data_IF_505502788404
#
_entry.id   IF_505502788404
#
_cell.length_a   1.000
_cell.length_b   1.000
_cell.length_c   1.000
_cell.angle_alpha   90.00
_cell.angle_beta   90.00
_cell.angle_gamma   90.00
#
_symmetry.space_group_name_H-M   'P 1'
#
loop_
_entity.id
_entity.type
_entity.pdbx_description
1 polymer ?
#
# COMPACT_ATOMS: atom_id res chain seq x y z
N UNK A 1 -15.94 -11.04 -22.60
CA UNK A 1 -14.52 -11.60 -22.18
C UNK A 1 -14.54 -13.13 -22.34
N UNK A 2 -13.50 -13.00 -23.39
CA UNK A 2 -13.21 -15.01 -23.30
C UNK A 2 -12.46 -15.55 -22.12
N UNK A 3 -12.73 -16.23 -21.05
CA UNK A 3 -12.41 -16.59 -19.81
C UNK A 3 -11.01 -17.58 -20.40
N UNK A 4 -10.02 -17.66 -20.32
CA UNK A 4 -8.96 -18.36 -20.62
C UNK A 4 -9.23 -19.46 -19.02
N UNK A 5 -9.02 -21.22 -19.43
CA UNK A 5 -9.42 -21.67 -18.75
C UNK A 5 -7.63 -22.85 -18.67
N UNK A 6 -7.17 -23.19 -17.99
CA UNK A 6 -6.15 -24.02 -17.68
C UNK A 6 -5.89 -24.55 -16.12
N UNK A 7 -4.53 -24.98 -16.12
CA UNK A 7 -4.27 -26.07 -15.27
C UNK A 7 -2.86 -25.54 -14.75
N UNK A 8 -3.26 -25.13 -13.41
CA UNK A 8 -2.16 -24.93 -12.65
C UNK A 8 -0.74 -25.47 -13.40
N UNK A 9 0.20 -24.86 -13.56
CA UNK A 9 1.55 -25.65 -13.95
C UNK A 9 2.60 -25.46 -12.62
N UNK A 10 2.24 -25.28 -11.12
CA UNK A 10 2.78 -25.69 -9.85
C UNK A 10 1.72 -26.77 -8.84
N UNK A 11 0.70 -27.02 -9.39
CA UNK A 11 -0.35 -28.09 -8.10
C UNK A 11 -1.67 -28.90 -9.32
N UNK A 12 -1.06 -28.39 -10.43
CA UNK A 12 -2.14 -29.33 -11.35
C UNK A 12 -3.47 -29.05 -11.25
N UNK A 13 -4.08 -28.28 -10.27
CA UNK A 13 -5.47 -27.95 -10.22
C UNK A 13 -5.70 -27.28 -11.51
N UNK A 14 -7.18 -26.89 -11.63
CA UNK A 14 -8.16 -25.94 -12.52
C UNK A 14 -7.56 -24.46 -12.20
N UNK A 15 -7.21 -23.81 -13.56
CA UNK A 15 -7.86 -22.39 -13.43
C UNK A 15 -8.52 -21.30 -13.63
N UNK A 16 -8.68 -20.41 -13.69
CA UNK A 16 -9.34 -19.56 -14.78
C UNK A 16 -9.01 -18.12 -14.76
N UNK A 17 -8.42 -17.12 -16.18
CA UNK A 17 -8.33 -15.93 -16.45
C UNK A 17 -9.77 -15.34 -16.86
N UNK A 18 -10.43 -14.76 -16.30
CA UNK A 18 -11.64 -13.96 -16.11
C UNK A 18 -11.50 -12.51 -17.40
N UNK A 19 -10.27 -11.82 -16.41
CA UNK A 19 -10.22 -10.42 -17.43
C UNK A 19 -9.06 -11.09 -19.12
N UNK A 20 -9.18 -9.91 -20.23
CA UNK A 20 -8.18 -10.19 -20.84
C UNK A 20 -6.93 -9.23 -20.62
N UNK A 21 -6.46 -8.60 -19.05
CA UNK A 21 -5.84 -7.89 -19.06
C UNK A 21 -5.15 -8.46 -17.84
N UNK A 22 -5.48 -9.51 -17.52
CA UNK A 22 -5.04 -10.56 -16.33
C UNK A 22 -3.11 -10.83 -16.87
N UNK A 23 -2.34 -10.57 -16.07
CA UNK A 23 -0.66 -11.17 -16.63
C UNK A 23 -0.63 -12.28 -15.72
N UNK A 24 -1.01 -11.79 -14.48
CA UNK A 24 -0.66 -13.18 -13.61
C UNK A 24 -1.78 -13.55 -12.50
N UNK A 25 -2.02 -14.91 -12.47
CA UNK A 25 -3.15 -15.36 -11.66
C UNK A 25 -1.93 -15.70 -10.13
N UNK A 26 -2.91 -15.30 -9.13
CA UNK A 26 -2.62 -15.80 -7.66
C UNK A 26 -3.65 -17.20 -8.06
N UNK A 27 -2.96 -18.70 -8.03
CA UNK A 27 -3.70 -20.10 -7.90
C UNK A 27 -4.38 -19.92 -6.40
N UNK A 28 -6.00 -20.12 -6.38
CA UNK A 28 -6.64 -20.13 -4.93
C UNK A 28 -6.30 -21.47 -4.46
N UNK A 29 -5.43 -22.50 -5.09
CA UNK A 29 -5.00 -24.01 -4.41
C UNK A 29 -4.19 -23.62 -3.78
N UNK A 30 -2.81 -23.63 -4.26
CA UNK A 30 -1.64 -23.55 -3.99
C UNK A 30 -1.06 -22.49 -3.74
N UNK A 31 -1.75 -21.03 -3.85
CA UNK A 31 -1.25 -19.59 -3.75
C UNK A 31 0.40 -19.63 -4.90
N UNK A 32 0.81 -20.33 -6.15
CA UNK A 32 1.61 -19.88 -6.76
C UNK A 32 1.15 -18.45 -7.80
N UNK A 33 2.35 -17.85 -8.04
CA UNK A 33 1.95 -16.64 -8.90
C UNK A 33 1.93 -17.12 -10.27
N UNK A 34 1.25 -17.61 -10.93
CA UNK A 34 1.04 -18.36 -12.29
C UNK A 34 1.21 -17.11 -13.34
N UNK A 35 2.16 -16.76 -14.09
CA UNK A 35 2.17 -15.60 -15.19
C UNK A 35 1.56 -16.47 -16.87
N UNK A 36 0.59 -15.81 -17.54
CA UNK A 36 0.22 -15.65 -18.80
C UNK A 36 1.68 -15.30 -19.82
N UNK A 37 2.16 -15.43 -20.82
CA UNK A 37 2.93 -15.32 -21.89
C UNK A 37 2.44 -15.54 -23.03
N UNK A 38 3.03 -15.31 -23.63
CA UNK A 38 2.42 -15.39 -25.41
C UNK A 38 2.28 -16.48 -25.73
N UNK A 39 3.23 -17.76 -25.02
CA UNK A 39 3.36 -19.16 -25.76
C UNK A 39 2.89 -20.22 -24.72
N UNK A 40 2.90 -19.71 -23.12
CA UNK A 40 2.44 -20.72 -21.98
C UNK A 40 2.35 -20.11 -20.86
N UNK A 41 1.47 -21.59 -19.79
CA UNK A 41 1.95 -20.76 -18.28
C UNK A 41 3.07 -20.85 -18.05
N UNK A 42 3.38 -19.84 -16.95
CA UNK A 42 5.03 -19.80 -16.31
C UNK A 42 4.34 -19.62 -14.69
N UNK A 43 4.89 -20.72 -13.66
CA UNK A 43 5.08 -20.71 -12.26
C UNK A 43 6.36 -19.62 -11.73
N UNK A 44 5.98 -18.86 -11.09
CA UNK A 44 6.40 -17.23 -10.30
C UNK A 44 7.20 -18.04 -9.17
N UNK A 45 6.25 -18.73 -8.87
CA UNK A 45 6.93 -18.96 -7.54
C UNK A 45 5.45 -18.99 -6.52
N UNK A 46 5.46 -19.28 -5.20
CA UNK A 46 4.24 -19.30 -3.94
C UNK A 46 4.36 -18.05 -3.27
N UNK A 47 3.20 -17.04 -3.08
CA UNK A 47 3.18 -16.20 -2.20
C UNK A 47 2.55 -16.32 -1.18
N UNK A 48 3.14 -15.41 0.02
CA UNK A 48 2.54 -15.31 1.47
C UNK A 48 1.16 -15.35 1.44
N UNK A 49 0.30 -16.19 2.31
CA UNK A 49 -1.04 -15.66 2.49
C UNK A 49 -0.76 -14.28 3.12
N UNK A 50 -2.26 -13.73 2.59
CA UNK A 50 -2.71 -12.03 2.88
C UNK A 50 -2.68 -12.19 4.22
N UNK A 51 -1.94 -10.91 4.82
CA UNK A 51 -1.80 -10.47 6.46
C UNK A 51 -3.22 -10.18 6.21
N UNK A 52 -4.40 -10.62 7.71
CA UNK A 52 -5.39 -9.51 7.85
C UNK A 52 -5.51 -8.39 8.45
N UNK A 53 -5.97 -7.59 6.99
CA UNK A 53 -5.61 -5.89 7.50
C UNK A 53 -6.82 -5.78 7.82
N UNK A 54 -7.00 -5.12 8.57
CA UNK A 54 -8.86 -4.19 8.51
C UNK A 54 -9.30 -3.54 6.84
N UNK A 55 -8.17 -3.71 5.98
CA UNK A 55 -9.21 -2.75 4.75
C UNK A 55 -10.99 -3.56 4.80
N UNK A 56 -11.50 -2.12 4.29
CA UNK A 56 -13.37 -2.62 4.26
C UNK A 56 -13.25 -3.09 2.41
N UNK A 57 -12.38 -3.22 1.94
CA UNK A 57 -11.96 -4.11 0.32
C UNK A 57 -11.96 -5.66 0.29
N UNK A 58 -12.20 -6.32 -0.78
CA UNK A 58 -12.29 -7.58 -0.97
C UNK A 58 -12.33 -7.58 -2.61
N UNK A 59 -11.41 -8.62 -2.91
CA UNK A 59 -11.92 -9.29 -4.61
C UNK A 59 -13.67 -9.46 -4.70
N UNK A 60 -13.75 -9.10 -6.02
CA UNK A 60 -15.41 -9.42 -6.30
C UNK A 60 -16.18 -7.95 -6.08
N UNK A 61 -15.33 -7.19 -5.46
CA UNK A 61 -16.23 -6.04 -5.01
C UNK A 61 -16.71 -4.88 -6.10
N UNK A 62 -17.58 -4.77 -6.25
CA UNK A 62 -18.19 -4.11 -7.81
C UNK A 62 -18.30 -2.20 -7.48
N UNK A 63 -17.28 -1.57 -8.05
CA UNK A 63 -18.24 0.12 -7.82
C UNK A 63 -18.51 0.52 -9.50
N UNK A 64 -18.05 1.74 -9.00
CA UNK A 64 -18.54 2.85 -10.36
C UNK A 64 -17.30 4.10 -10.67
N UNK A 65 -16.29 4.13 -11.35
CA UNK A 65 -15.90 5.65 -11.29
C UNK A 65 -16.08 6.61 -12.71
N UNK A 66 -16.33 7.91 -12.72
CA UNK A 66 -17.08 8.46 -14.28
C UNK A 66 -17.62 7.59 -14.60
N UNK A 67 -18.81 6.79 -14.81
CA UNK A 67 -19.63 6.54 -15.37
C UNK A 67 -19.15 4.77 -16.01
N UNK A 68 -18.11 4.60 -15.58
CA UNK A 68 -17.48 3.13 -16.02
C UNK A 68 -17.65 2.17 -14.61
N UNK A 69 -18.49 0.92 -14.83
CA UNK A 69 -18.35 -0.13 -13.90
C UNK A 69 -17.32 -0.67 -13.69
N UNK A 70 -16.64 -1.13 -12.34
CA UNK A 70 -15.24 -2.11 -12.10
C UNK A 70 -15.80 -3.18 -11.32
N UNK A 71 -14.80 -3.87 -11.02
CA UNK A 71 -14.35 -5.10 -10.21
C UNK A 71 -13.22 -4.78 -9.72
N UNK A 72 -12.57 -5.35 -8.59
CA UNK A 72 -12.00 -5.07 -7.97
C UNK A 72 -11.29 -6.84 -8.32
N UNK A 73 -10.65 -7.01 -8.63
CA UNK A 73 -10.19 -8.49 -9.36
C UNK A 73 -8.86 -8.92 -8.79
N UNK A 74 -8.30 -8.48 -8.03
CA UNK A 74 -6.91 -8.53 -7.72
C UNK A 74 -6.20 -7.57 -6.61
N UNK A 75 -5.32 -8.25 -5.93
CA UNK A 75 -5.06 -7.66 -4.25
C UNK A 75 -3.40 -8.12 -4.15
N UNK A 76 -2.35 -7.08 -4.11
CA UNK A 76 -1.38 -6.91 -3.69
C UNK A 76 -1.01 -6.36 -2.56
N UNK A 77 -0.27 -7.01 -1.54
CA UNK A 77 0.28 -6.40 -0.36
C UNK A 77 1.46 -6.46 -0.60
N UNK A 78 2.01 -4.91 -0.24
CA UNK A 78 3.30 -4.58 -0.53
C UNK A 78 3.97 -4.13 1.22
N UNK A 79 4.99 -4.19 1.49
CA UNK A 79 6.22 -3.95 3.09
C UNK A 79 6.67 -2.87 2.53
N UNK A 80 6.82 -2.20 3.18
CA UNK A 80 7.57 -0.54 3.34
C UNK A 80 8.68 -1.80 4.01
N UNK A 81 10.52 -1.14 3.65
CA UNK A 81 11.65 -1.16 4.24
C UNK A 81 11.48 -1.22 5.84
N UNK A 82 10.86 -0.09 6.19
CA UNK A 82 10.22 0.11 7.90
C UNK A 82 9.43 -0.38 7.96
N UNK A 83 8.56 -1.69 7.69
CA UNK A 83 7.94 -2.32 8.23
C UNK A 83 6.48 -1.95 7.86
N UNK A 84 5.61 -1.24 7.49
CA UNK A 84 4.75 -0.56 7.14
C UNK A 84 4.11 -1.53 6.08
N UNK A 85 2.97 -2.02 6.03
CA UNK A 85 2.23 -2.90 5.37
C UNK A 85 1.23 -1.88 4.43
N UNK A 86 0.85 -1.98 2.86
CA UNK A 86 -0.14 -1.73 2.56
C UNK A 86 -0.54 -2.69 1.75
N UNK A 87 -1.84 -2.19 0.80
CA UNK A 87 -2.99 -3.15 -0.09
C UNK A 87 -3.18 -2.25 -0.81
N UNK A 88 -2.53 -2.83 -2.19
CA UNK A 88 -3.19 -2.34 -3.83
C UNK A 88 -4.05 -3.03 -4.13
N UNK A 89 -5.40 -2.45 -4.34
CA UNK A 89 -6.36 -3.12 -5.45
C UNK A 89 -6.34 -2.90 -6.90
N UNK A 90 -6.32 -4.07 -7.64
CA UNK A 90 -6.87 -4.03 -8.56
C UNK A 90 -7.92 -3.72 -9.41
N UNK A 91 -8.20 -3.20 -9.83
CA UNK A 91 -9.89 -2.75 -10.80
C UNK A 91 -10.16 -3.00 -12.00
N UNK A 92 -10.86 -3.79 -12.61
CA UNK A 92 -10.93 -4.49 -13.75
C UNK A 92 -12.22 -3.36 -14.59
N UNK A 93 -12.24 -2.67 -15.51
CA UNK A 93 -13.43 -1.99 -15.91
C UNK A 93 -14.02 -2.61 -16.98
N UNK A 94 -15.30 -2.48 -17.02
CA UNK A 94 -16.45 -2.25 -18.47
C UNK A 94 -15.95 -2.34 -19.18
N UNK A 95 -15.11 -1.21 -19.56
CA UNK A 95 -14.32 0.10 -20.34
C UNK A 95 -12.83 -1.12 -21.45
N UNK A 96 -12.22 -1.93 -20.39
CA UNK A 96 -11.43 -2.90 -20.41
C UNK A 96 -9.88 -1.84 -20.20
N UNK A 97 -10.28 -0.85 -19.25
CA UNK A 97 -9.34 0.10 -18.40
C UNK A 97 -8.82 -0.94 -17.11
N UNK A 98 -7.51 -0.69 -16.67
CA UNK A 98 -7.64 -1.38 -15.52
C UNK A 98 -7.00 0.17 -14.57
N UNK A 99 -7.66 0.05 -13.33
CA UNK A 99 -7.17 1.05 -12.08
C UNK A 99 -6.39 0.08 -11.04
N UNK A 100 -5.64 1.10 -10.64
CA UNK A 100 -5.09 0.63 -9.26
C UNK A 100 -5.86 1.75 -8.00
N UNK A 101 -5.99 0.97 -7.16
CA UNK A 101 -7.07 1.68 -5.86
C UNK A 101 -5.77 1.40 -4.55
N UNK A 102 -5.12 1.90 -4.37
CA UNK A 102 -4.27 2.14 -3.25
C UNK A 102 -4.94 2.14 -1.85
N UNK A 103 -4.65 1.52 -1.08
CA UNK A 103 -5.03 2.18 0.37
C UNK A 103 -4.19 2.40 1.36
N UNK A 104 -3.85 3.40 1.37
CA UNK A 104 -2.85 4.01 2.27
C UNK A 104 -2.95 5.40 3.49
N UNK A 105 -3.03 4.62 4.70
CA UNK A 105 -2.72 5.56 6.42
C UNK A 105 -4.64 5.89 5.98
N UNK A 106 -5.18 4.49 5.59
CA UNK A 106 -6.92 4.86 5.91
C UNK A 106 -7.22 6.33 5.06
N UNK A 107 -6.80 6.33 3.53
CA UNK A 107 -7.21 6.92 2.18
C UNK A 107 -7.24 5.80 1.02
N UNK A 108 -7.90 6.35 0.27
CA UNK A 108 -7.97 5.77 -0.70
C UNK A 108 -7.64 6.61 -2.10
N UNK A 109 -6.42 5.88 -3.19
CA UNK A 109 -6.36 6.79 -4.10
C UNK A 109 -6.47 6.01 -5.36
N UNK A 110 -6.87 6.37 -6.45
CA UNK A 110 -7.76 5.83 -7.61
C UNK A 110 -6.77 6.01 -8.59
N UNK A 111 -5.32 5.31 -9.18
CA UNK A 111 -4.80 5.80 -10.63
C UNK A 111 -5.05 5.00 -11.37
N UNK A 112 -4.50 5.31 -12.55
CA UNK A 112 -4.24 4.65 -13.55
C UNK A 112 -2.91 4.95 -14.81
N UNK A 113 -2.69 4.16 -15.41
CA UNK A 113 -1.29 4.23 -16.14
C UNK A 113 -1.33 5.34 -16.82
N UNK A 114 -0.23 5.82 -16.64
CA UNK A 114 0.09 7.19 -17.65
C UNK A 114 0.57 6.82 -18.31
N UNK A 115 1.05 6.66 -19.55
CA UNK A 115 2.33 6.69 -20.42
C UNK A 115 3.18 7.89 -20.52
N UNK A 116 4.62 7.58 -20.31
CA UNK A 116 4.93 9.21 -20.79
C UNK A 116 5.26 9.14 -22.30
N UNK A 117 5.01 10.48 -23.03
CA UNK A 117 5.25 10.65 -24.31
C UNK A 117 6.41 10.19 -24.67
N UNK A 118 6.56 10.26 -26.53
CA UNK A 118 7.84 9.91 -26.33
C UNK A 118 9.35 10.62 -26.37
N UNK A 119 10.23 9.95 -26.23
CA UNK A 119 11.47 10.69 -25.81
C UNK A 119 11.25 11.29 -24.60
N UNK A 120 10.43 11.36 -23.80
CA UNK A 120 10.53 12.41 -22.38
C UNK A 120 10.42 10.37 -21.46
N UNK A 121 11.34 10.87 -20.68
CA UNK A 121 11.83 10.31 -19.48
C UNK A 121 11.80 10.48 -18.00
N UNK A 122 11.39 9.79 -17.27
CA UNK A 122 10.76 10.40 -16.06
C UNK A 122 12.17 9.98 -15.04
N UNK A 123 12.86 11.01 -14.48
CA UNK A 123 14.14 10.93 -13.36
C UNK A 123 14.07 9.53 -13.15
N UNK A 124 15.57 9.18 -12.83
CA UNK A 124 15.52 8.08 -11.88
C UNK A 124 15.56 8.13 -10.82
N UNK A 125 15.10 6.96 -9.87
CA UNK A 125 14.61 6.75 -8.43
C UNK A 125 15.86 7.29 -7.83
N UNK A 126 17.12 7.52 -8.26
CA UNK A 126 18.29 8.19 -7.26
C UNK A 126 18.52 9.45 -7.59
N UNK A 127 17.92 9.75 -8.65
CA UNK A 127 18.20 11.25 -8.59
C UNK A 127 16.89 12.28 -8.26
N UNK A 128 15.82 11.42 -7.72
CA UNK A 128 14.74 12.29 -6.61
C UNK A 128 14.73 12.68 -5.90
N UNK A 129 14.65 13.82 -5.49
CA UNK A 129 14.14 14.24 -3.97
C UNK A 129 12.70 14.86 -3.78
N UNK A 130 12.45 14.63 -2.25
CA UNK A 130 10.89 15.09 -1.73
C UNK A 130 10.37 16.74 -2.14
N UNK A 131 9.71 16.99 -2.77
CA UNK A 131 9.22 18.66 -3.26
C UNK A 131 9.54 18.76 -4.59
N UNK A 132 10.19 17.80 -5.63
CA UNK A 132 10.75 17.75 -6.70
C UNK A 132 9.02 18.04 -7.38
N UNK A 133 9.45 18.58 -8.51
CA UNK A 133 8.18 18.62 -9.29
C UNK A 133 8.37 18.02 -10.48
N UNK A 134 7.87 16.88 -10.55
CA UNK A 134 7.71 15.68 -11.83
C UNK A 134 6.95 16.40 -13.26
N UNK A 135 7.68 17.05 -14.23
CA UNK A 135 6.61 17.96 -15.31
C UNK A 135 6.83 16.50 -16.68
N UNK A 136 7.30 16.03 -16.16
CA UNK A 136 7.32 14.18 -17.37
C UNK A 136 6.27 13.88 -17.24
N UNK A 137 5.43 13.98 -16.27
CA UNK A 137 4.39 12.82 -16.23
C UNK A 137 3.13 13.91 -16.52
N UNK A 138 2.22 13.69 -17.21
CA UNK A 138 1.20 14.20 -17.76
C UNK A 138 -0.24 14.31 -16.60
N UNK A 139 -0.28 15.00 -15.97
CA UNK A 139 -1.62 15.44 -15.08
C UNK A 139 -2.03 16.89 -15.02
N UNK A 140 -3.80 17.24 -14.44
CA UNK A 140 -4.04 18.37 -14.77
C UNK A 140 -3.85 19.42 -13.61
N UNK A 141 -2.76 19.15 -13.03
CA UNK A 141 -1.81 20.01 -11.76
C UNK A 141 -0.29 19.37 -11.84
N UNK A 142 0.07 20.25 -11.56
CA UNK A 142 1.78 19.59 -11.19
C UNK A 142 1.72 19.01 -10.14
N UNK A 143 2.20 18.19 -10.01
CA UNK A 143 2.74 16.95 -9.30
C UNK A 143 3.77 16.84 -8.51
N UNK A 144 4.10 17.02 -7.21
CA UNK A 144 5.04 16.85 -6.62
C UNK A 144 5.08 15.76 -5.76
N UNK A 145 7.01 15.15 -5.24
CA UNK A 145 7.21 13.79 -4.60
C UNK A 145 6.68 14.39 -3.48
N UNK A 146 5.99 13.67 -2.41
CA UNK A 146 5.96 13.78 -1.56
C UNK A 146 6.43 12.48 -0.32
N UNK A 147 6.56 11.12 -0.90
CA UNK A 147 7.22 9.99 -1.06
C UNK A 147 7.95 9.57 -1.90
N UNK A 148 9.29 8.84 -1.36
CA UNK A 148 9.92 7.65 -2.11
C UNK A 148 10.39 7.05 -1.05
N UNK A 149 10.26 5.20 -1.94
CA UNK A 149 10.80 4.11 -0.62
C UNK A 149 10.91 2.90 -1.57
N UNK A 150 11.41 1.63 -1.03
CA UNK A 150 11.11 0.54 -1.46
C UNK A 150 10.53 -0.28 -0.76
N UNK A 151 9.44 -1.18 -1.90
CA UNK A 151 8.65 -1.91 -1.47
C UNK A 151 8.90 -3.24 -2.07
N UNK A 152 8.24 -4.01 -1.11
CA UNK A 152 8.46 -5.59 -1.44
C UNK A 152 7.09 -6.43 -1.42
N UNK A 153 6.80 -6.67 -2.64
CA UNK A 153 5.79 -7.68 -2.85
C UNK A 153 5.85 -8.71 -1.99
N UNK A 154 5.05 -9.42 -0.88
CA UNK A 154 4.92 -9.85 -0.22
C UNK A 154 4.06 -11.21 -0.22
N UNK A 155 2.65 -11.00 -0.65
CA UNK A 155 1.59 -11.36 -0.79
C UNK A 155 0.57 -11.29 -1.90
N UNK A 156 0.10 -11.63 -2.03
CA UNK A 156 -1.05 -11.13 -3.81
C UNK A 156 -2.49 -12.50 -3.12
N UNK A 157 -3.51 -11.56 -4.05
CA UNK A 157 -4.41 -12.86 -4.44
C UNK A 157 -5.31 -12.43 -5.98
N UNK A 158 -5.90 -12.79 -6.77
CA UNK A 158 -6.74 -12.82 -7.63
C UNK A 158 -5.89 -12.48 -8.58
N UNK A 159 -6.60 -12.11 -9.88
CA UNK A 159 -5.90 -11.65 -11.06
C UNK A 159 -5.11 -9.88 -10.85
N UNK A 160 -4.02 -10.03 -11.30
CA UNK A 160 -2.87 -8.92 -11.56
C UNK A 160 -2.46 -8.62 -12.68
N UNK A 161 -2.63 -7.34 -12.79
CA UNK A 161 -2.39 -6.76 -14.21
C UNK A 161 -0.95 -6.54 -14.94
N UNK A 162 0.38 -7.13 -13.83
CA UNK A 162 1.78 -6.81 -14.54
C UNK A 162 2.30 -8.28 -13.98
N UNK A 163 3.63 -8.38 -14.28
CA UNK A 163 4.29 -9.75 -13.79
C UNK A 163 5.05 -9.76 -12.64
N UNK A 164 3.99 -9.47 -11.29
CA UNK A 164 3.93 -9.81 -9.65
C UNK A 164 5.20 -10.88 -9.43
N UNK A 165 6.27 -10.80 -9.31
CA UNK A 165 7.38 -11.77 -8.87
C UNK A 165 7.35 -12.12 -7.13
N UNK A 166 6.87 -12.80 -6.80
CA UNK A 166 6.51 -13.24 -5.23
C UNK A 166 7.89 -12.51 -4.73
N UNK A 167 8.02 -11.41 -3.77
CA UNK A 167 9.07 -11.14 -2.43
C UNK A 167 9.98 -9.91 -3.36
N UNK A 168 9.51 -10.03 -5.03
CA UNK A 168 10.67 -8.48 -5.60
C UNK A 168 10.01 -7.33 -4.82
N UNK A 169 11.62 -6.91 -4.79
CA UNK A 169 11.58 -5.28 -4.25
C UNK A 169 11.62 -4.62 -5.58
N UNK A 170 10.95 -3.12 -5.22
CA UNK A 170 10.83 -2.22 -6.06
C UNK A 170 11.16 -0.58 -5.47
N UNK A 171 11.76 -0.13 -6.37
CA UNK A 171 11.62 1.49 -6.00
C UNK A 171 10.24 2.33 -6.05
N UNK A 172 9.36 2.94 -5.29
CA UNK A 172 8.21 3.84 -5.94
C UNK A 172 8.52 5.11 -5.04
N UNK A 173 7.57 6.13 -6.16
CA UNK A 173 7.56 7.61 -5.40
C UNK A 173 6.17 7.91 -5.72
N UNK A 174 5.59 8.51 -4.64
CA UNK A 174 3.99 8.79 -4.69
C UNK A 174 4.72 10.07 -4.91
N UNK A 175 3.29 10.99 -5.43
CA UNK A 175 3.14 12.13 -6.10
C UNK A 175 2.14 12.99 -5.46
N UNK A 176 1.41 13.96 -5.00
CA UNK A 176 0.66 14.49 -4.49
C UNK A 176 0.22 16.18 -5.60
N UNK A 177 -0.44 16.00 -6.01
CA UNK A 177 -1.10 17.58 -6.48
C UNK A 177 -2.52 18.34 -5.86
N UNK A 178 -2.55 19.51 -6.40
CA UNK A 178 -3.73 20.07 -6.21
C UNK A 178 -5.08 19.51 -6.19
N UNK A 179 -5.95 19.78 -5.66
CA UNK A 179 -7.69 19.41 -5.87
C UNK A 179 -7.70 17.77 -5.61
N UNK A 180 -6.56 17.11 -4.43
CA UNK A 180 -6.81 15.80 -4.56
C UNK A 180 -5.97 14.81 -5.64
N UNK A 181 -5.60 15.20 -6.70
CA UNK A 181 -4.33 14.73 -7.14
C UNK A 181 -3.59 13.96 -6.79
N UNK A 182 -3.30 12.72 -7.22
CA UNK A 182 -2.45 12.42 -6.63
C UNK A 182 -1.83 11.09 -8.00
N UNK A 183 -0.13 10.63 -7.66
CA UNK A 183 0.29 10.02 -8.56
C UNK A 183 1.52 8.76 -7.89
N UNK A 184 1.88 7.50 -8.76
CA UNK A 184 2.52 7.12 -8.12
C UNK A 184 3.74 6.27 -9.40
N UNK A 185 5.04 6.16 -9.22
CA UNK A 185 6.48 6.35 -10.09
C UNK A 185 6.44 5.30 -9.53
N UNK A 186 6.55 3.90 -10.66
CA UNK A 186 6.53 2.55 -10.00
C UNK A 186 7.99 2.37 -11.04
N UNK A 187 9.10 1.88 -10.24
CA UNK A 187 10.41 1.66 -11.44
C UNK A 187 10.88 -0.07 -11.21
N UNK A 188 9.70 -0.56 -11.17
CA UNK A 188 10.00 -2.04 -10.91
C UNK A 188 10.36 -2.27 -12.68
N UNK A 189 9.68 -1.44 -13.55
CA UNK A 189 9.53 -1.34 -15.03
C UNK A 189 10.96 -0.32 -15.38
N UNK A 190 10.96 -0.65 -16.59
CA UNK A 190 12.42 -0.10 -17.34
C UNK A 190 11.48 0.52 -18.86
N UNK A 191 11.50 1.53 -19.43
CA UNK A 191 11.22 2.76 -18.53
C UNK A 191 10.64 2.52 -17.03
N UNK A 192 10.60 3.44 -15.79
CA UNK A 192 9.84 3.51 -15.29
C UNK A 192 7.87 3.91 -15.76
N UNK A 193 7.30 3.36 -15.02
CA UNK A 193 5.84 3.29 -15.00
C UNK A 193 5.33 4.69 -13.89
N UNK A 194 4.30 5.42 -14.52
CA UNK A 194 3.70 6.20 -13.74
C UNK A 194 2.18 6.04 -14.00
N UNK A 195 1.60 6.08 -12.60
CA UNK A 195 0.12 6.24 -12.39
C UNK A 195 -0.21 7.23 -11.65
N UNK A 196 -1.27 7.97 -12.22
CA UNK A 196 -1.67 8.73 -12.49
C UNK A 196 -3.08 9.28 -11.82
N UNK A 197 -4.07 9.56 -10.85
CA UNK A 197 -5.19 9.70 -10.57
C UNK A 197 -5.88 10.52 -9.22
N UNK A 198 -6.90 10.35 -8.74
CA UNK A 198 -6.90 11.57 -7.26
C UNK A 198 -7.11 10.72 -6.31
N UNK A 199 -7.40 11.20 -5.05
CA UNK A 199 -7.73 10.88 -3.73
C UNK A 199 -9.55 10.41 -4.37
N UNK A 200 -10.06 9.44 -3.71
CA UNK A 200 -11.36 8.68 -3.66
C UNK A 200 -11.84 8.29 -2.30
N UNK A 201 -12.98 8.57 -1.90
CA UNK A 201 -13.94 7.60 -0.52
C UNK A 201 -14.48 6.53 -1.54
N UNK A 202 -14.91 6.05 -0.40
CA UNK A 202 -15.51 4.56 -0.87
C UNK A 202 -16.86 5.20 -1.55
N UNK A 203 -17.64 6.11 -1.14
CA UNK A 203 -18.92 6.65 -1.23
C UNK A 203 -18.85 6.83 -2.73
N UNK A 204 -18.04 7.61 -2.83
CA UNK A 204 -17.73 8.33 -4.31
C UNK A 204 -17.51 7.30 -5.31
N UNK A 205 -17.15 6.15 -5.41
CA UNK A 205 -16.40 4.83 -6.46
C UNK A 205 -17.61 3.80 -6.36
N UNK A 206 -19.02 4.31 -5.27
CA UNK A 206 -20.11 3.14 -5.41
C UNK A 206 -19.17 2.07 -4.19
N UNK A 207 -18.75 1.79 -3.27
CA UNK A 207 -18.29 1.17 -2.28
C UNK A 207 -18.66 1.50 -1.17
N UNK A 208 -19.21 2.30 -1.00
CA UNK A 208 -19.51 3.46 0.56
C UNK A 208 -20.59 2.11 1.56
N UNK A 209 -20.88 1.04 1.38
CA UNK A 209 -21.41 0.10 1.64
C UNK A 209 -20.10 -0.89 2.32
N UNK A 210 -18.87 -1.13 1.88
CA UNK A 210 -18.12 -2.15 2.34
C UNK A 210 -17.94 -1.46 3.75
N UNK A 211 -17.88 -3.29 4.11
CA UNK A 211 -17.39 -3.03 5.70
C UNK A 211 -16.05 -3.89 5.88
N UNK A 212 -15.22 -2.93 6.72
CA UNK A 212 -14.17 -3.65 7.19
C UNK A 212 -14.22 -5.17 7.91
N UNK A 213 -13.91 -6.19 7.96
CA UNK A 213 -13.94 -6.93 8.59
C UNK A 213 -13.92 -6.42 10.56
N UNK A 214 -15.09 -6.60 11.44
CA UNK A 214 -14.56 -5.96 12.73
C UNK A 214 -13.69 -7.06 12.99
N UNK A 215 -12.64 -6.96 13.26
CA UNK A 215 -12.02 -7.37 14.78
C UNK A 215 -12.75 -7.54 15.55
N UNK A 216 -12.95 -8.24 16.20
CA UNK A 216 -13.21 -9.02 17.59
C UNK A 216 -12.15 -8.44 18.14
N UNK A 217 -12.21 -7.35 18.84
CA UNK A 217 -10.84 -6.72 19.51
C UNK A 217 -10.78 -7.67 20.45
N UNK A 218 -9.76 -8.60 19.75
CA UNK A 218 -8.91 -9.28 20.77
C UNK A 218 -8.27 -8.15 21.64
N UNK A 219 -8.54 -8.71 22.94
CA UNK A 219 -8.06 -7.58 24.41
C UNK A 219 -6.21 -8.28 24.54
N UNK A 220 -5.88 -8.01 23.71
CA UNK A 220 -4.44 -7.83 24.12
C UNK A 220 -4.66 -7.19 24.59
N UNK A 221 -4.03 -7.73 25.93
CA UNK A 221 -3.64 -7.45 27.53
C UNK A 221 -2.48 -6.50 27.46
N UNK A 222 -1.75 -5.34 27.61
CA UNK A 222 -1.01 -4.79 27.33
C UNK A 222 0.05 -5.90 27.91
N UNK A 223 1.00 -6.29 27.24
CA UNK A 223 2.56 -6.54 27.20
C UNK A 223 3.65 -5.70 27.23
N UNK A 224 3.52 -5.49 28.80
CA UNK A 224 4.98 -5.11 28.74
C UNK A 224 6.16 -5.52 28.32
N UNK A 225 6.63 -4.58 26.74
CA UNK A 225 7.61 -5.59 26.36
C UNK A 225 8.98 -4.71 26.51
N UNK A 226 10.36 -5.48 26.61
CA UNK A 226 11.04 -4.81 26.36
C UNK A 226 11.31 -4.25 24.95
N UNK A 227 11.72 -2.99 24.48
CA UNK A 227 12.65 -2.50 23.58
C UNK A 227 13.71 -3.74 23.09
N UNK A 228 14.01 -3.88 21.83
CA UNK A 228 14.76 -5.41 21.86
C UNK A 228 16.38 -4.51 21.85
N UNK A 229 16.36 -3.23 21.52
CA UNK A 229 17.93 -2.32 21.40
C UNK A 229 18.41 -1.72 22.88
N UNK A 230 17.13 -1.89 23.69
CA UNK A 230 18.12 -1.16 25.24
C UNK A 230 17.67 -1.69 26.87
N UNK A 231 16.50 -2.59 26.19
CA UNK A 231 15.68 -3.75 27.19
C UNK A 231 14.56 -2.58 27.65
N UNK A 232 14.40 -1.62 27.42
CA UNK A 232 13.89 -0.33 28.20
C UNK A 232 12.57 -0.97 28.65
N UNK A 233 11.35 -0.76 29.25
CA UNK A 233 10.42 -1.24 29.43
C UNK A 233 9.20 0.02 28.68
N UNK A 234 8.68 -1.24 27.82
CA UNK A 234 7.11 -0.47 26.82
C UNK A 234 6.10 -0.46 27.22
N UNK A 235 5.35 0.35 27.36
CA UNK A 235 3.77 0.60 27.23
C UNK A 235 3.09 0.73 25.66
N UNK A 236 2.47 -0.13 25.23
CA UNK A 236 1.73 0.40 23.50
C UNK A 236 0.50 0.90 24.26
N UNK A 237 0.07 2.63 23.89
CA UNK A 237 -1.20 2.84 24.13
C UNK A 237 -1.97 2.77 23.88
N UNK A 238 -1.99 1.80 22.49
CA UNK A 238 -3.43 1.28 21.65
C UNK A 238 -2.82 0.00 20.86
N UNK A 239 -2.22 -1.41 21.97
CA UNK A 239 -2.01 -2.79 20.87
C UNK A 239 -2.65 -2.41 20.02
N UNK A 240 -3.41 -3.06 19.73
CA UNK A 240 -4.38 -3.24 18.58
C UNK A 240 -4.45 -2.04 17.48
N UNK A 241 -3.88 -1.16 17.44
CA UNK A 241 -3.83 0.00 16.64
C UNK A 241 -2.54 0.80 16.45
N UNK A 242 -1.95 0.32 17.23
CA UNK A 242 -0.15 0.56 16.75
C UNK A 242 0.38 -0.21 16.08
N UNK A 243 0.94 0.40 15.08
CA UNK A 243 1.81 -0.27 14.22
C UNK A 243 3.50 -0.33 14.03
N UNK A 244 3.44 1.00 15.12
CA UNK A 244 5.19 1.32 15.31
C UNK A 244 4.38 2.08 16.99
N UNK A 245 6.38 1.98 17.77
CA UNK A 245 6.22 2.64 19.05
C UNK A 245 8.00 3.26 18.83
N UNK A 246 7.92 4.51 19.38
CA UNK A 246 9.02 4.79 19.47
C UNK A 246 9.68 4.46 20.80
N UNK A 247 10.76 3.94 21.89
CA UNK A 247 10.99 3.53 22.63
C UNK A 247 11.53 5.08 23.39
N UNK A 248 10.86 5.69 24.77
CA UNK A 248 11.49 6.76 25.17
C UNK A 248 12.60 6.52 25.93
N UNK A 249 13.45 5.59 25.46
CA UNK A 249 14.52 5.44 26.61
C UNK A 249 15.75 5.88 25.74
N UNK A 250 15.95 5.03 24.35
CA UNK A 250 16.91 5.31 23.68
C UNK A 250 16.71 5.70 22.11
N UNK A 251 15.19 6.22 21.49
CA UNK A 251 14.78 6.54 20.79
C UNK A 251 14.84 5.53 19.46
N UNK A 252 14.29 4.57 20.13
CA UNK A 252 14.39 3.09 18.76
C UNK A 252 12.99 3.58 18.20
N UNK A 253 12.95 3.57 16.87
CA UNK A 253 11.39 2.96 16.43
C UNK A 253 11.59 1.69 16.43
N UNK A 254 10.68 1.23 16.76
CA UNK A 254 9.78 -0.20 16.80
C UNK A 254 8.96 -0.53 16.05
N UNK A 255 8.33 -1.48 15.08
CA UNK A 255 7.47 -2.56 14.82
C UNK A 255 7.37 -3.15 15.73
N UNK A 256 5.53 -3.02 15.72
CA UNK A 256 4.81 -3.47 16.30
C UNK A 256 3.43 -4.74 15.86
N UNK A 257 3.72 -5.18 14.29
CA UNK A 257 2.68 -5.75 13.54
C UNK A 257 2.81 -7.16 13.94
N UNK A 258 4.12 -7.69 14.48
CA UNK A 258 3.71 -9.53 14.59
C UNK A 258 3.92 -10.05 16.34
N UNK A 259 3.17 -8.66 17.15
CA UNK A 259 3.09 -9.15 18.47
C UNK A 259 4.11 -9.69 19.36
N UNK A 260 5.52 -9.06 18.84
CA UNK A 260 6.81 -9.09 19.50
C UNK A 260 7.08 -7.68 18.56
N UNK A 261 8.05 -7.11 19.23
CA UNK A 261 8.50 -5.76 19.50
C UNK A 261 9.84 -5.85 18.18
N UNK A 262 9.89 -5.60 17.11
CA UNK A 262 11.38 -5.48 16.34
C UNK A 262 12.05 -4.20 16.25
N UNK A 263 13.25 -3.99 15.85
CA UNK A 263 14.29 -3.14 16.13
C UNK A 263 14.22 -2.73 14.56
N UNK A 264 13.60 -1.27 14.14
CA UNK A 264 13.55 -0.47 12.59
C UNK A 264 14.65 -0.09 12.57
N UNK A 265 14.83 1.45 13.60
CA UNK A 265 16.21 2.04 13.58
C UNK A 265 16.21 2.97 14.63
N UNK A 266 17.36 3.37 14.82
CA UNK A 266 17.14 4.36 16.17
C UNK A 266 16.53 6.19 15.87
N UNK A 267 16.35 6.88 15.88
CA UNK A 267 15.66 8.51 15.47
C UNK A 267 16.36 9.08 16.42
N UNK A 268 17.05 10.13 15.08
CA UNK A 268 17.67 11.66 15.81
C UNK A 268 16.72 12.16 16.66
N UNK A 269 17.04 12.74 17.58
CA UNK A 269 16.76 13.49 18.19
C UNK A 269 16.33 14.73 17.20
N UNK A 270 14.96 15.50 17.60
CA UNK A 270 14.73 17.01 16.70
C UNK A 270 15.86 18.11 16.84
N UNK A 271 16.59 18.64 16.83
CA UNK A 271 16.58 19.97 16.73
C UNK A 271 15.94 20.63 17.46
N UNK A 272 15.02 21.20 17.65
CA UNK A 272 13.94 21.58 17.84
C UNK A 272 13.28 20.82 19.27
N UNK A 273 12.74 21.49 20.37
CA UNK A 273 11.94 21.07 21.00
C UNK A 273 10.17 20.94 20.13
N UNK A 274 9.77 19.83 20.85
CA UNK A 274 8.56 19.45 20.25
C UNK A 274 7.43 19.95 21.13
N UNK A 275 6.68 21.03 20.51
CA UNK A 275 5.73 21.89 22.00
C UNK A 275 4.40 21.19 21.65
N UNK A 276 3.88 19.66 21.12
CA UNK A 276 2.74 19.04 20.98
C UNK A 276 2.34 19.53 22.43
N UNK A 277 0.99 20.74 22.26
CA UNK A 277 -0.16 20.95 23.20
C UNK A 277 -0.96 19.72 23.34
N UNK A 278 -1.07 18.62 22.83
CA UNK A 278 -1.74 17.67 23.19
C UNK A 278 -0.98 16.46 23.84
N UNK A 279 -0.69 16.15 25.22
CA UNK A 279 0.34 15.04 25.57
C UNK A 279 -0.33 13.67 24.77
N UNK A 280 0.67 12.47 24.53
CA UNK A 280 0.24 11.63 24.26
C UNK A 280 -0.45 10.80 25.45
N UNK A 281 -1.19 9.86 25.26
CA UNK A 281 -2.30 9.43 26.39
C UNK A 281 -3.14 10.41 26.55
N UNK A 282 -3.73 11.41 26.24
CA UNK A 282 -4.91 12.66 26.21
C UNK A 282 -5.94 11.80 25.71
N UNK A 283 -7.15 12.00 26.53
CA UNK A 283 -8.48 11.65 25.91
C UNK A 283 -9.28 13.25 25.73
N UNK A 284 -10.31 13.03 24.41
CA UNK A 284 -10.70 14.18 23.78
C UNK A 284 -11.83 14.08 23.42
N UNK A 285 -12.70 14.80 22.74
CA UNK A 285 -13.65 14.52 22.14
C UNK A 285 -13.42 15.59 20.42
N UNK A 286 -13.67 14.55 19.65
CA UNK A 286 -13.63 15.13 17.91
C UNK A 286 -14.99 15.10 17.05
N UNK A 287 -15.53 15.81 16.57
CA UNK A 287 -17.00 15.00 16.04
C UNK A 287 -17.82 14.44 17.06
N UNK A 288 -18.01 14.31 17.85
CA UNK A 288 -18.85 13.77 18.85
C UNK A 288 -18.46 12.49 19.36
N UNK A 289 -17.16 12.03 19.07
CA UNK A 289 -16.31 10.33 19.37
C UNK A 289 -15.33 11.14 20.18
N UNK A 290 -15.66 9.85 21.20
CA UNK A 290 -14.31 9.88 22.47
C UNK A 290 -12.96 9.28 21.78
N UNK A 291 -11.67 10.09 21.46
CA UNK A 291 -10.98 10.25 21.20
C UNK A 291 -9.62 10.01 22.55
N UNK A 292 -8.37 9.09 22.19
CA UNK A 292 -7.21 9.20 22.72
C UNK A 292 -6.14 9.37 21.74
N UNK A 293 -5.59 10.66 22.09
CA UNK A 293 -4.02 10.59 21.49
C UNK A 293 -3.03 9.51 21.86
N UNK A 294 -2.75 8.43 20.81
CA UNK A 294 -2.42 7.28 20.34
C UNK A 294 -0.66 7.40 20.05
N UNK A 295 0.15 8.58 19.79
CA UNK A 295 1.54 9.25 19.08
C UNK A 295 1.41 10.70 18.46
N UNK A 296 2.48 11.26 18.52
CA UNK A 296 2.73 12.40 17.82
C UNK A 296 4.13 12.22 17.43
N UNK A 297 4.03 13.05 16.06
CA UNK A 297 5.55 13.31 15.18
C UNK A 297 5.66 14.39 14.77
N UNK A 298 7.14 14.92 14.89
CA UNK A 298 8.13 16.19 14.45
C UNK A 298 8.57 15.49 12.72
N UNK A 299 8.21 15.97 11.93
CA UNK A 299 9.02 16.30 10.73
C UNK A 299 9.59 17.15 10.15
N UNK A 300 10.97 16.88 10.06
CA UNK A 300 11.68 18.32 9.38
C UNK A 300 12.51 17.91 8.07
N UNK A 301 12.46 18.59 6.68
CA UNK A 301 13.40 18.80 5.95
C UNK A 301 14.17 19.92 6.25
N UNK A 302 15.63 19.10 5.60
CA UNK A 302 16.52 19.98 5.15
C UNK A 302 16.40 20.88 3.42
N UNK A 303 15.77 21.70 3.60
CA UNK A 303 16.30 22.59 1.98
C UNK A 303 17.76 22.82 1.51
N UNK A 304 18.19 22.20 1.02
CA UNK A 304 19.96 22.87 0.69
C UNK A 304 19.39 23.60 -0.57
#
# INVERSE_FOLDING_TARGET
MSVLQANCPSCAAPIEFKSGSTVVLVCPFCRSAVARTDKKLEDLGKVADIAESESPLKIGLEGTFKGNRFELTGRAQLRHELGGVWDEWYATFSNGWVGWLAEAQGKFYLTFYSPTPEGVRIPAFESLQLGDMIEEIQSNTPLIVTEKGTATSVAADGEIPYKLVPNEKSNYADLSGKNNAFGTIDYSENPAWAFVGQQVSLEEIGLGNAKSVKREAQRVQSAAMGCPNCGGALELTAPDKAERVTCPFCNSLLDVNQGNLKFLKSLNSSPAPSDFVLPIGALGTLHGTQMKIIGAVTRSVTIV
#
